data_IF_990434636412
#
_entry.id   IF_990434636412
#
_cell.length_a   1.000
_cell.length_b   1.000
_cell.length_c   1.000
_cell.angle_alpha   90.00
_cell.angle_beta   90.00
_cell.angle_gamma   90.00
#
_symmetry.space_group_name_H-M   'P 1'
#
loop_
_entity.id
_entity.type
_entity.pdbx_description
1 polymer ?
#
# COMPACT_ATOMS: atom_id res chain seq x y z
N UNK A 1 -18.89 -34.72 11.22
CA UNK A 1 -18.90 -35.43 12.75
C UNK A 1 -17.43 -35.12 13.50
N UNK A 2 -16.58 -35.16 12.28
CA UNK A 2 -15.01 -35.26 13.11
C UNK A 2 -14.24 -34.16 12.78
N UNK A 3 -14.73 -32.43 12.53
CA UNK A 3 -14.38 -31.53 12.47
C UNK A 3 -14.76 -31.10 14.35
N UNK A 4 -15.24 -31.80 15.72
CA UNK A 4 -15.30 -31.04 16.72
C UNK A 4 -14.34 -31.40 17.45
N UNK A 5 -13.60 -32.69 17.04
CA UNK A 5 -12.33 -33.64 18.18
C UNK A 5 -11.01 -32.69 18.12
N UNK A 6 -10.41 -31.68 17.42
CA UNK A 6 -9.09 -30.89 17.05
C UNK A 6 -9.10 -29.56 17.47
N UNK A 7 -10.06 -29.18 16.24
CA UNK A 7 -9.90 -27.72 16.52
C UNK A 7 -11.37 -26.69 17.27
N UNK A 8 -11.22 -26.20 18.12
CA UNK A 8 -12.49 -25.89 18.96
C UNK A 8 -12.97 -24.00 18.31
N UNK A 9 -12.01 -23.81 17.44
CA UNK A 9 -12.34 -22.46 16.53
C UNK A 9 -11.87 -22.26 15.27
N UNK A 10 -12.62 -21.84 14.34
CA UNK A 10 -11.12 -21.89 12.72
C UNK A 10 -11.37 -20.28 12.98
N UNK A 11 -10.03 -19.49 13.08
CA UNK A 11 -9.87 -18.14 12.40
C UNK A 11 -9.00 -18.57 11.56
N UNK A 12 -10.00 -17.06 10.42
CA UNK A 12 -9.46 -17.26 9.15
C UNK A 12 -9.20 -15.38 8.70
N UNK A 13 -7.67 -15.93 8.56
CA UNK A 13 -6.68 -14.71 7.85
C UNK A 13 -7.09 -14.11 6.48
N UNK A 14 -8.54 -12.71 6.04
CA UNK A 14 -8.39 -12.60 4.97
C UNK A 14 -7.56 -11.28 4.80
N UNK A 15 -6.22 -11.65 5.03
CA UNK A 15 -5.20 -10.45 4.46
C UNK A 15 -4.94 -10.65 3.14
N UNK A 16 -5.12 -11.46 2.60
CA UNK A 16 -4.64 -11.96 1.04
C UNK A 16 -5.74 -10.63 0.24
N UNK A 17 -6.03 -9.50 0.49
CA UNK A 17 -6.79 -8.63 0.22
C UNK A 17 -8.00 -8.95 -0.20
N UNK A 18 -8.60 -9.42 0.05
CA UNK A 18 -10.78 -9.74 -0.03
C UNK A 18 -11.22 -10.13 -2.04
N UNK A 19 -10.18 -9.18 -2.23
CA UNK A 19 -10.51 -9.10 -3.76
C UNK A 19 -9.41 -9.82 -4.73
N UNK A 20 -8.93 -11.12 -4.62
CA UNK A 20 -7.80 -11.60 -5.10
C UNK A 20 -8.51 -11.88 -6.64
N UNK A 21 -9.94 -11.78 -6.54
CA UNK A 21 -10.27 -12.49 -7.93
C UNK A 21 -10.41 -11.11 -8.85
N UNK A 22 -10.75 -10.14 -8.56
CA UNK A 22 -10.39 -8.87 -9.11
C UNK A 22 -9.09 -8.61 -10.18
N UNK A 23 -7.95 -9.48 -9.62
CA UNK A 23 -6.79 -8.57 -10.31
C UNK A 23 -6.70 -9.44 -11.24
N UNK A 24 -6.01 -8.66 -12.36
CA UNK A 24 -5.80 -8.68 -13.52
C UNK A 24 -4.73 -10.40 -14.58
N UNK A 25 -4.04 -10.42 -13.21
CA UNK A 25 -3.36 -11.46 -13.49
C UNK A 25 -4.01 -12.73 -13.89
N UNK A 26 -4.90 -12.60 -13.56
CA UNK A 26 -5.77 -14.05 -13.69
C UNK A 26 -6.66 -14.55 -14.77
N UNK A 27 -7.02 -15.64 -15.15
CA UNK A 27 -8.18 -15.96 -15.68
C UNK A 27 -8.92 -16.23 -15.43
N UNK A 28 -10.02 -16.12 -16.10
CA UNK A 28 -11.46 -16.55 -15.85
C UNK A 28 -11.91 -17.73 -14.97
N UNK A 29 -11.44 -18.62 -15.26
CA UNK A 29 -11.79 -20.07 -14.17
C UNK A 29 -11.33 -19.66 -12.99
N UNK A 30 -9.64 -18.92 -12.82
CA UNK A 30 -9.12 -18.67 -11.51
C UNK A 30 -9.50 -18.14 -11.05
N UNK A 31 -10.11 -16.95 -11.21
CA UNK A 31 -10.72 -15.27 -10.63
C UNK A 31 -12.70 -16.34 -10.13
N UNK A 32 -12.41 -17.47 -10.61
CA UNK A 32 -13.81 -18.18 -10.32
C UNK A 32 -13.69 -19.23 -9.27
N UNK A 33 -12.76 -19.94 -9.12
CA UNK A 33 -12.09 -20.50 -8.07
C UNK A 33 -11.70 -19.43 -7.07
N UNK A 34 -11.18 -18.58 -6.75
CA UNK A 34 -10.84 -17.39 -5.71
C UNK A 34 -11.99 -17.03 -5.41
N UNK A 35 -13.31 -17.00 -5.88
CA UNK A 35 -14.16 -16.15 -5.70
C UNK A 35 -15.39 -17.58 -4.47
N UNK A 36 -15.09 -18.80 -5.38
CA UNK A 36 -15.23 -19.52 -4.76
C UNK A 36 -15.28 -19.95 -2.97
N UNK A 37 -13.58 -20.16 -3.53
CA UNK A 37 -12.74 -20.22 -2.02
C UNK A 37 -13.39 -18.95 -1.40
N UNK A 38 -13.45 -17.87 -1.02
CA UNK A 38 -13.53 -16.25 -0.70
C UNK A 38 -14.64 -17.37 0.44
N UNK A 39 -16.09 -17.37 -0.77
CA UNK A 39 -17.32 -17.55 -0.09
C UNK A 39 -17.64 -19.04 0.76
N UNK A 40 -16.48 -20.13 0.65
CA UNK A 40 -16.41 -21.07 1.39
C UNK A 40 -15.43 -20.70 2.61
N UNK A 41 -14.63 -19.79 2.64
CA UNK A 41 -14.04 -19.41 3.51
C UNK A 41 -14.91 -18.56 4.25
N UNK A 42 -15.28 -17.66 4.36
CA UNK A 42 -16.19 -16.85 4.76
C UNK A 42 -17.95 -17.50 5.63
N UNK A 43 -18.19 -18.18 4.98
CA UNK A 43 -19.35 -19.45 5.15
C UNK A 43 -18.59 -20.47 6.73
N UNK A 44 -17.32 -20.48 6.12
CA UNK A 44 -17.12 -21.76 6.93
C UNK A 44 -16.42 -21.69 8.64
N UNK A 45 -15.78 -20.48 8.54
CA UNK A 45 -15.04 -19.79 9.50
C UNK A 45 -16.14 -19.43 10.67
N UNK A 46 -15.26 -19.22 11.87
CA UNK A 46 -15.52 -19.13 13.01
C UNK A 46 -15.78 -17.74 13.63
N UNK A 47 -14.40 -16.79 13.16
CA UNK A 47 -14.21 -15.41 12.64
C UNK A 47 -13.08 -15.11 11.72
N UNK A 48 -13.99 -14.06 10.89
CA UNK A 48 -12.96 -13.83 9.75
C UNK A 48 -11.81 -12.60 10.48
N UNK A 49 -11.27 -12.41 10.15
CA UNK A 49 -9.90 -11.15 10.40
C UNK A 49 -9.75 -10.58 8.87
N UNK A 50 -10.35 -9.17 8.77
CA UNK A 50 -10.01 -8.22 7.86
C UNK A 50 -8.64 -7.45 8.06
N UNK A 51 -7.95 -7.39 7.30
CA UNK A 51 -6.78 -6.23 7.36
C UNK A 51 -7.34 -4.84 7.11
N UNK A 52 -8.59 -4.88 6.39
CA UNK A 52 -9.30 -3.09 6.45
C UNK A 52 -10.77 -3.35 6.30
N UNK A 53 -10.89 -2.20 7.19
CA UNK A 53 -12.42 -1.89 7.37
C UNK A 53 -13.33 -1.94 6.29
N UNK A 54 -12.70 -1.69 5.23
CA UNK A 54 -13.21 -1.76 4.18
C UNK A 54 -13.42 -3.00 3.40
N UNK A 55 -12.39 -4.17 3.61
CA UNK A 55 -12.58 -5.46 3.67
C UNK A 55 -13.65 -5.76 4.26
N UNK A 56 -13.95 -5.79 5.47
CA UNK A 56 -14.72 -6.11 6.39
C UNK A 56 -16.40 -5.58 6.07
N UNK A 57 -16.68 -4.52 5.70
CA UNK A 57 -17.71 -4.12 5.10
C UNK A 57 -18.21 -4.53 4.01
N UNK A 58 -17.16 -4.84 2.83
CA UNK A 58 -17.52 -5.84 2.09
C UNK A 58 -18.23 -7.12 2.10
N UNK A 59 -17.39 -7.82 2.83
CA UNK A 59 -17.85 -9.21 3.44
C UNK A 59 -18.86 -8.95 4.08
N UNK A 60 -19.38 -8.39 4.66
CA UNK A 60 -21.00 -8.11 5.33
C UNK A 60 -21.73 -7.92 4.15
N UNK A 61 -21.62 -6.84 3.47
CA UNK A 61 -22.64 -6.70 2.13
C UNK A 61 -22.47 -7.80 0.82
N UNK A 62 -21.59 -8.48 1.53
CA UNK A 62 -21.83 -9.73 0.22
C UNK A 62 -22.14 -11.02 0.75
N UNK A 63 -22.22 -11.52 2.32
CA UNK A 63 -22.31 -12.23 2.66
C UNK A 63 -23.14 -12.58 3.84
N UNK A 64 -23.62 -11.52 4.51
CA UNK A 64 -24.85 -11.62 5.41
C UNK A 64 -25.83 -11.97 5.16
N UNK A 65 -26.18 -13.03 5.62
CA UNK A 65 -27.87 -13.61 5.85
C UNK A 65 -27.67 -15.24 4.63
N UNK A 66 -25.96 -15.43 4.28
CA UNK A 66 -25.97 -16.51 3.44
C UNK A 66 -24.71 -17.74 4.10
N UNK A 67 -24.59 -17.40 5.61
CA UNK A 67 -23.90 -18.01 6.33
C UNK A 67 -24.48 -19.50 6.40
N UNK A 68 -23.87 -20.27 7.32
CA UNK A 68 -24.79 -21.55 7.53
C UNK A 68 -25.90 -21.21 8.62
N UNK A 69 -27.01 -22.13 8.26
CA UNK A 69 -28.33 -21.44 8.72
C UNK A 69 -28.60 -20.32 8.45
N UNK A 70 -28.40 -19.11 7.75
CA UNK A 70 -28.58 -17.76 7.30
C UNK A 70 -27.99 -16.90 8.02
N UNK A 71 -26.99 -17.31 9.10
CA UNK A 71 -26.12 -16.73 9.79
C UNK A 71 -25.07 -15.57 8.95
N UNK A 72 -24.74 -14.28 9.87
CA UNK A 72 -23.93 -13.45 9.17
C UNK A 72 -22.42 -13.89 9.84
N UNK A 73 -21.88 -13.49 8.95
CA UNK A 73 -20.38 -13.77 9.04
C UNK A 73 -19.63 -13.12 10.51
N UNK A 74 -19.18 -14.17 11.35
CA UNK A 74 -18.33 -13.02 12.58
C UNK A 74 -17.14 -12.34 11.86
N UNK A 75 -16.69 -10.77 12.04
CA UNK A 75 -15.62 -10.37 11.09
C UNK A 75 -15.05 -9.71 12.74
N UNK A 76 -13.59 -9.40 12.02
CA UNK A 76 -12.95 -8.15 13.18
C UNK A 76 -11.94 -7.82 12.31
N UNK A 77 -11.58 -6.60 12.44
CA UNK A 77 -10.57 -5.74 11.56
C UNK A 77 -8.96 -5.83 12.54
N UNK A 78 -7.87 -6.53 11.96
CA UNK A 78 -7.07 -6.20 12.18
C UNK A 78 -6.21 -5.98 11.17
N UNK A 79 -5.21 -4.57 11.31
CA UNK A 79 -4.87 -3.96 10.03
C UNK A 79 -3.29 -4.68 10.20
N UNK A 80 -2.68 -4.41 9.32
CA UNK A 80 -0.75 -5.08 8.58
C UNK A 80 -0.32 -4.15 9.83
N UNK A 81 1.07 -4.37 10.68
CA UNK A 81 2.28 -3.86 11.25
C UNK A 81 2.97 -3.29 9.96
N UNK A 82 3.70 -2.11 10.38
CA UNK A 82 5.12 -2.02 9.85
C UNK A 82 6.24 -1.87 10.97
N UNK A 83 7.55 -1.90 10.41
CA UNK A 83 9.19 -1.25 10.89
C UNK A 83 8.94 0.02 10.83
N UNK A 84 8.58 0.45 12.02
CA UNK A 84 8.39 2.39 11.73
C UNK A 84 9.85 3.05 12.10
N UNK A 85 11.16 2.27 12.38
CA UNK A 85 12.29 2.57 12.50
C UNK A 85 12.96 3.61 11.46
N UNK A 86 13.25 4.42 11.71
CA UNK A 86 14.21 4.92 10.82
C UNK A 86 15.29 4.51 10.51
N UNK A 87 16.44 4.82 9.49
CA UNK A 87 17.61 4.12 9.03
C UNK A 87 18.77 4.41 9.85
N UNK A 88 19.69 3.66 10.31
CA UNK A 88 20.67 4.23 10.98
C UNK A 88 21.63 4.68 10.35
N UNK A 89 21.37 4.58 9.14
CA UNK A 89 22.37 5.44 7.62
C UNK A 89 22.16 6.94 8.19
N UNK A 90 23.01 7.60 8.35
CA UNK A 90 23.49 9.50 8.39
C UNK A 90 23.40 10.01 7.01
N UNK A 91 23.13 10.86 6.31
CA UNK A 91 22.56 11.54 4.86
C UNK A 91 23.97 11.67 4.14
N UNK A 92 25.37 11.15 4.58
CA UNK A 92 26.49 11.35 4.08
C UNK A 92 27.07 10.16 4.28
N UNK A 93 26.35 8.94 4.79
CA UNK A 93 26.64 7.70 4.10
C UNK A 93 27.23 7.01 2.95
N UNK A 94 28.01 6.60 2.74
CA UNK A 94 28.90 6.38 1.59
C UNK A 94 27.98 5.96 0.37
N UNK A 95 27.40 4.70 1.39
CA UNK A 95 26.32 3.50 0.45
C UNK A 95 25.16 4.42 0.03
N UNK A 96 24.52 5.50 0.63
CA UNK A 96 23.77 6.21 0.16
C UNK A 96 24.03 6.95 -0.99
N UNK A 97 25.64 7.89 -0.59
CA UNK A 97 26.06 8.53 -1.73
C UNK A 97 26.30 8.01 -3.41
N UNK A 98 26.81 6.80 -2.87
CA UNK A 98 27.47 5.85 -4.08
C UNK A 98 25.54 5.48 -5.06
N UNK A 99 24.52 5.66 -4.12
CA UNK A 99 23.14 4.54 -4.68
C UNK A 99 22.78 6.48 -5.67
N UNK A 100 22.44 7.58 -4.93
CA UNK A 100 22.39 8.88 -5.52
C UNK A 100 23.55 9.24 -6.54
N UNK A 101 24.90 8.83 -6.52
CA UNK A 101 25.60 9.03 -7.59
C UNK A 101 25.10 8.14 -8.96
N UNK A 102 25.00 6.53 -8.70
CA UNK A 102 24.35 5.81 -9.94
C UNK A 102 23.38 6.06 -10.51
N UNK A 103 22.34 6.81 -9.70
CA UNK A 103 20.93 6.93 -10.07
C UNK A 103 20.51 8.08 -10.96
N UNK A 104 21.70 8.91 -10.40
CA UNK A 104 21.54 10.46 -10.81
C UNK A 104 20.41 10.79 -9.95
N UNK A 105 20.34 11.14 -8.44
CA UNK A 105 19.57 11.30 -7.67
C UNK A 105 20.20 12.35 -6.64
N UNK A 106 19.33 13.11 -5.73
CA UNK A 106 19.90 13.99 -4.75
C UNK A 106 18.73 13.64 -3.44
N UNK A 107 19.11 14.52 -2.44
CA UNK A 107 17.87 14.28 -1.42
C UNK A 107 17.12 15.28 -1.87
N UNK A 108 15.78 14.84 -1.41
CA UNK A 108 14.48 15.70 -1.64
C UNK A 108 14.02 16.45 -3.07
N UNK A 109 14.73 15.62 -3.78
CA UNK A 109 14.48 15.70 -5.63
C UNK A 109 14.03 14.86 -5.72
N UNK A 110 13.19 14.17 -5.46
CA UNK A 110 12.47 13.13 -6.55
C UNK A 110 11.46 12.80 -5.38
N UNK A 111 10.39 12.17 -6.66
CA UNK A 111 9.10 11.16 -5.79
C UNK A 111 9.82 10.23 -6.08
N UNK A 112 8.70 9.38 -4.85
CA UNK A 112 9.47 8.04 -5.16
C UNK A 112 7.99 7.09 -5.01
N UNK A 113 8.53 6.16 -5.89
CA UNK A 113 7.11 4.75 -5.64
C UNK A 113 8.39 3.46 -5.42
N UNK A 114 7.88 3.02 -4.26
CA UNK A 114 8.06 1.40 -4.08
C UNK A 114 7.14 0.32 -4.00
N UNK A 115 7.37 -0.30 -4.78
CA UNK A 115 6.31 -1.61 -5.25
C UNK A 115 6.49 -2.64 -6.43
N UNK A 116 5.30 -3.47 -6.67
CA UNK A 116 5.32 -4.69 -7.84
C UNK A 116 5.39 -3.82 -9.09
N UNK A 117 5.85 -3.68 -9.64
CA UNK A 117 5.42 -3.52 -11.29
C UNK A 117 3.99 -4.37 -11.90
N UNK A 118 3.17 -4.06 -11.47
CA UNK A 118 1.75 -4.33 -11.93
C UNK A 118 0.58 -3.23 -12.50
N UNK A 119 -0.16 -3.82 -13.08
CA UNK A 119 -1.40 -2.43 -13.46
C UNK A 119 -2.25 -2.17 -12.45
N UNK A 120 -2.31 -3.14 -11.65
CA UNK A 120 -3.04 -2.52 -10.48
C UNK A 120 -2.84 -1.36 -9.32
N UNK A 121 -1.27 -1.46 -9.22
CA UNK A 121 -0.14 -0.50 -8.61
C UNK A 121 -0.27 1.27 -9.28
N UNK A 122 -1.50 1.09 -10.63
CA UNK A 122 -1.39 2.21 -11.08
C UNK A 122 -0.21 2.96 -11.84
N UNK A 123 1.22 2.09 -12.29
CA UNK A 123 2.09 2.59 -12.44
C UNK A 123 2.00 3.57 -14.23
N UNK A 124 1.29 3.33 -15.20
CA UNK A 124 0.96 4.00 -16.00
C UNK A 124 -0.27 5.30 -15.75
N UNK A 125 -0.56 5.25 -14.73
CA UNK A 125 -1.22 6.86 -14.52
C UNK A 125 -0.20 7.68 -13.84
N UNK A 126 0.57 6.99 -12.81
CA UNK A 126 1.95 7.61 -12.49
C UNK A 126 2.36 8.68 -13.14
N UNK A 127 3.26 7.56 -14.35
CA UNK A 127 4.56 8.10 -15.11
C UNK A 127 3.75 9.03 -16.27
N UNK A 128 2.55 8.48 -16.57
CA UNK A 128 1.57 9.64 -17.64
C UNK A 128 1.41 10.83 -16.94
N UNK A 129 1.13 10.77 -15.86
CA UNK A 129 0.50 12.40 -14.81
C UNK A 129 1.81 12.89 -14.51
N UNK A 130 3.06 12.33 -14.34
CA UNK A 130 4.31 12.87 -13.75
C UNK A 130 4.90 13.90 -14.78
N UNK A 131 5.22 12.75 -16.50
CA UNK A 131 5.29 13.42 -17.92
C UNK A 131 4.57 14.56 -18.10
N UNK A 132 3.07 14.84 -17.70
CA UNK A 132 2.36 16.26 -18.06
C UNK A 132 2.31 17.40 -17.01
N UNK A 133 3.02 16.76 -15.58
CA UNK A 133 3.80 17.96 -14.61
C UNK A 133 4.57 18.75 -15.18
N UNK A 134 4.55 19.94 -14.30
CA UNK A 134 5.85 20.89 -14.53
C UNK A 134 6.52 20.37 -13.46
N UNK A 135 6.73 19.56 -12.65
CA UNK A 135 7.44 19.26 -11.73
C UNK A 135 9.16 19.38 -12.74
N UNK A 136 10.51 19.82 -12.01
CA UNK A 136 11.39 19.58 -12.10
C UNK A 136 12.00 18.59 -11.35
N UNK A 137 11.84 18.03 -10.63
CA UNK A 137 12.50 16.75 -9.52
C UNK A 137 12.17 15.60 -10.20
N UNK A 138 12.98 14.67 -9.95
CA UNK A 138 13.13 13.45 -10.34
C UNK A 138 11.75 12.44 -10.04
N UNK A 139 11.01 11.09 -10.99
CA UNK A 139 10.65 10.79 -10.41
C UNK A 139 11.43 8.97 -10.54
N UNK A 140 11.62 8.14 -9.12
CA UNK A 140 11.94 7.50 -8.41
C UNK A 140 11.56 6.15 -8.60
N UNK A 141 11.20 4.98 -9.54
CA UNK A 141 10.94 4.04 -9.16
C UNK A 141 11.54 2.76 -8.94
N UNK A 142 11.01 2.59 -7.60
CA UNK A 142 12.20 0.84 -7.31
C UNK A 142 11.22 0.30 -7.09
N UNK A 143 11.93 -0.65 -8.49
CA UNK A 143 10.06 -2.06 -8.65
C UNK A 143 11.13 -2.98 -9.41
N UNK A 144 11.00 -4.36 -8.83
CA UNK A 144 11.60 -5.27 -9.75
C UNK A 144 10.55 -5.16 -11.33
N UNK A 145 11.16 -4.85 -12.28
CA UNK A 145 10.87 -4.67 -13.41
C UNK A 145 10.21 -6.00 -14.25
N UNK A 146 8.98 -6.02 -14.90
CA UNK A 146 8.14 -6.97 -15.84
C UNK A 146 8.61 -6.12 -17.45
N UNK A 147 9.58 -7.06 -17.87
CA UNK A 147 9.96 -6.40 -19.35
C UNK A 147 8.73 -6.13 -19.95
N UNK A 148 7.89 -7.10 -20.31
CA UNK A 148 6.58 -7.09 -20.81
C UNK A 148 5.79 -5.97 -20.44
N UNK A 149 5.41 -5.73 -19.53
CA UNK A 149 4.71 -4.55 -18.66
C UNK A 149 5.10 -3.31 -19.17
N UNK A 150 7.01 -2.84 -18.96
CA UNK A 150 7.73 -1.88 -19.24
C UNK A 150 7.12 -1.61 -21.28
N UNK A 151 7.83 -2.59 -21.39
CA UNK A 151 7.76 -2.66 -23.25
C UNK A 151 6.17 -1.95 -23.26
N UNK A 152 5.11 -2.75 -22.50
CA UNK A 152 3.59 -1.99 -23.11
C UNK A 152 3.90 -0.41 -22.67
N UNK A 153 4.49 -0.13 -21.53
CA UNK A 153 4.10 1.68 -21.44
C UNK A 153 5.18 2.34 -21.91
N UNK A 154 6.31 1.73 -22.86
CA UNK A 154 6.84 2.47 -23.37
C UNK A 154 6.28 2.96 -25.11
N UNK A 155 5.63 1.53 -25.52
CA UNK A 155 4.64 2.09 -26.53
C UNK A 155 3.98 3.03 -26.68
N UNK A 156 2.96 3.11 -25.01
CA UNK A 156 1.77 4.14 -25.18
C UNK A 156 2.26 4.82 -24.84
N UNK A 157 3.33 5.21 -23.95
CA UNK A 157 3.72 6.87 -23.28
C UNK A 157 4.77 7.34 -23.92
N UNK A 158 5.86 6.32 -24.12
CA UNK A 158 7.08 7.18 -24.94
C UNK A 158 7.59 7.46 -24.11
N UNK A 159 7.86 7.25 -22.61
CA UNK A 159 8.40 7.76 -21.21
C UNK A 159 9.64 7.65 -20.99
N UNK A 160 10.36 7.24 -21.82
CA UNK A 160 12.43 7.13 -21.64
C UNK A 160 12.47 8.47 -22.35
N UNK A 161 11.46 8.83 -23.01
CA UNK A 161 11.79 10.39 -23.65
C UNK A 161 12.15 11.46 -22.56
N UNK A 162 11.28 11.13 -21.35
CA UNK A 162 11.13 12.31 -20.19
C UNK A 162 12.66 11.72 -19.19
N UNK A 163 13.43 12.53 -19.13
CA UNK A 163 14.94 12.27 -18.45
C UNK A 163 14.70 12.23 -16.48
N UNK A 164 13.60 12.27 -16.31
CA UNK A 164 13.01 13.01 -14.91
C UNK A 164 12.46 11.46 -14.14
N UNK A 165 12.19 10.59 -15.29
CA UNK A 165 11.73 9.08 -14.93
C UNK A 165 12.97 8.25 -14.63
N UNK A 166 12.80 7.79 -13.52
CA UNK A 166 14.33 7.26 -13.75
C UNK A 166 13.75 5.31 -12.72
N UNK A 167 13.72 4.21 -13.81
CA UNK A 167 13.89 3.06 -12.98
C UNK A 167 15.00 2.97 -12.16
N UNK A 168 14.90 2.41 -10.90
CA UNK A 168 16.05 2.69 -10.56
C UNK A 168 16.65 1.24 -9.49
N UNK A 169 15.51 0.15 -10.37
CA UNK A 169 15.80 -1.12 -9.70
C UNK A 169 15.57 -1.38 -8.38
N UNK A 170 15.66 -3.05 -8.35
CA UNK A 170 15.17 -3.01 -6.43
C UNK A 170 16.12 -2.58 -5.74
N UNK A 171 15.81 -2.54 -4.46
CA UNK A 171 16.86 -2.21 -3.45
C UNK A 171 16.46 -2.99 -2.19
N UNK A 172 17.30 -4.06 -1.85
CA UNK A 172 16.69 -4.85 -0.79
C UNK A 172 17.54 -5.01 0.40
N UNK A 173 18.43 -3.57 0.52
CA UNK A 173 18.96 -3.41 1.80
C UNK A 173 18.25 -2.28 2.59
N UNK A 174 17.86 -2.66 3.23
CA UNK A 174 16.64 -2.20 4.16
C UNK A 174 16.61 -0.79 4.69
N UNK A 175 18.56 -1.04 5.28
CA UNK A 175 18.41 0.51 5.95
C UNK A 175 18.30 1.88 4.74
N UNK A 176 19.34 1.13 3.33
CA UNK A 176 19.30 2.01 2.19
C UNK A 176 17.67 2.44 1.90
N UNK A 177 17.08 1.10 2.00
CA UNK A 177 15.88 1.75 1.37
C UNK A 177 14.83 2.41 2.39
N UNK A 178 14.83 2.61 3.55
CA UNK A 178 14.41 3.45 4.64
C UNK A 178 14.93 4.62 4.43
N UNK A 179 16.13 4.98 3.89
CA UNK A 179 17.20 5.80 4.13
C UNK A 179 16.63 7.14 2.91
N UNK A 180 16.51 6.43 1.75
CA UNK A 180 15.81 6.43 0.17
C UNK A 180 14.67 6.80 0.47
N UNK A 181 13.74 6.62 1.40
CA UNK A 181 12.30 7.10 1.62
C UNK A 181 11.86 8.42 2.68
N UNK A 182 12.88 8.04 3.71
CA UNK A 182 13.14 9.14 4.89
C UNK A 182 13.47 10.60 3.76
N UNK A 183 14.65 10.33 2.64
CA UNK A 183 14.75 11.60 1.62
C UNK A 183 14.60 12.05 0.30
N UNK A 184 13.15 11.04 0.11
CA UNK A 184 12.61 11.32 -0.98
C UNK A 184 11.72 12.81 -0.73
N UNK A 185 11.50 13.47 -1.59
CA UNK A 185 10.37 14.93 -1.76
C UNK A 185 9.46 14.37 -1.39
N UNK A 186 8.63 13.41 -2.00
CA UNK A 186 7.16 12.69 -1.93
C UNK A 186 7.38 11.51 -2.19
N UNK A 187 6.30 10.60 -1.91
CA UNK A 187 6.12 9.22 -1.89
C UNK A 187 4.41 8.99 -2.75
N UNK A 188 4.73 8.45 -3.94
CA UNK A 188 3.22 8.17 -4.58
C UNK A 188 3.01 6.74 -4.34
N UNK A 189 1.57 6.21 -3.93
CA UNK A 189 0.69 5.20 -3.58
C UNK A 189 0.16 4.99 -4.49
N UNK A 190 -0.18 3.92 -5.37
CA UNK A 190 -1.11 3.70 -6.45
C UNK A 190 -1.97 2.92 -6.89
N UNK A 191 -1.73 1.69 -5.18
CA UNK A 191 -2.37 0.54 -5.40
C UNK A 191 -3.97 0.59 -5.30
N UNK A 192 -4.58 -0.45 -6.06
CA UNK A 192 -5.77 -0.22 -6.43
C UNK A 192 -6.82 -1.69 -5.56
N UNK A 193 -5.75 -2.00 -5.49
CA UNK A 193 -6.57 -3.50 -4.90
C UNK A 193 -5.94 -3.98 -3.27
N UNK A 194 -6.45 -4.34 -2.48
CA UNK A 194 -6.31 -4.92 -1.24
C UNK A 194 -6.92 -3.85 -0.10
N UNK A 195 -6.10 -4.56 1.00
CA UNK A 195 -6.37 -3.57 2.10
C UNK A 195 -5.20 -2.80 2.70
N UNK A 196 -4.92 -2.92 3.69
CA UNK A 196 -3.88 -2.09 4.94
C UNK A 196 -2.81 -2.70 3.49
N UNK A 197 -2.06 -1.87 3.86
CA UNK A 197 -0.74 -2.08 2.61
C UNK A 197 0.76 -1.47 3.29
N UNK A 198 1.45 -2.45 4.01
CA UNK A 198 2.70 -2.45 4.60
C UNK A 198 3.33 -1.24 3.61
N UNK A 199 3.65 -1.21 2.51
CA UNK A 199 4.63 -0.09 2.01
C UNK A 199 4.10 0.86 1.71
N UNK A 200 2.78 1.54 1.99
CA UNK A 200 2.25 2.40 2.71
C UNK A 200 2.48 3.15 3.96
N UNK A 201 2.32 2.02 4.78
CA UNK A 201 2.47 2.00 6.11
C UNK A 201 3.91 2.76 6.59
N UNK A 202 5.06 2.27 5.64
CA UNK A 202 6.20 2.34 5.56
C UNK A 202 6.54 3.96 5.30
N UNK A 203 5.76 4.40 4.42
CA UNK A 203 5.72 5.67 3.24
C UNK A 203 5.48 6.95 4.12
N UNK A 204 4.76 6.45 5.09
CA UNK A 204 3.69 7.40 5.69
C UNK A 204 4.81 7.82 7.00
N UNK A 205 5.09 6.43 7.87
CA UNK A 205 5.96 6.69 8.78
C UNK A 205 7.79 7.01 8.15
N UNK A 206 8.06 7.30 7.35
CA UNK A 206 9.11 7.84 6.95
C UNK A 206 9.36 8.99 5.85
N UNK A 207 8.43 9.31 4.60
CA UNK A 207 8.35 10.53 4.22
C UNK A 207 7.26 11.36 4.26
N UNK A 208 7.56 12.75 4.27
CA UNK A 208 6.86 13.56 4.44
C UNK A 208 5.80 14.15 4.22
N UNK A 209 5.81 14.38 2.83
CA UNK A 209 4.65 14.26 1.66
C UNK A 209 4.39 12.90 0.95
N UNK A 210 2.98 12.21 1.11
CA UNK A 210 2.41 11.27 0.92
C UNK A 210 1.64 11.90 -0.58
N UNK A 211 1.38 11.19 -1.32
CA UNK A 211 0.34 10.96 -2.31
C UNK A 211 -0.70 9.98 -2.84
N UNK A 212 -1.68 9.88 -2.57
CA UNK A 212 -1.96 8.33 -2.66
C UNK A 212 -3.45 8.17 -3.58
N UNK A 213 -3.49 7.05 -4.13
CA UNK A 213 -4.60 7.09 -4.68
C UNK A 213 -5.81 6.92 -4.19
N UNK A 214 -7.25 8.17 -4.55
CA UNK A 214 -7.79 8.05 -3.28
C UNK A 214 -9.32 6.57 -3.97
N UNK A 215 -8.45 5.47 -2.97
CA UNK A 215 -9.58 4.59 -2.58
C UNK A 215 -10.15 4.07 -1.31
N UNK A 216 -11.00 3.08 -0.71
CA UNK A 216 -11.41 3.68 0.89
C UNK A 216 -9.92 2.98 1.64
N UNK A 217 -9.14 1.76 1.18
CA UNK A 217 -8.36 1.39 2.29
C UNK A 217 -7.19 2.11 2.30
N UNK A 218 -6.79 3.23 1.25
CA UNK A 218 -5.66 4.33 1.07
C UNK A 218 -6.12 5.39 2.41
N UNK A 219 -7.50 5.41 2.45
CA UNK A 219 -7.99 6.77 2.97
C UNK A 219 -8.10 6.26 4.54
N UNK A 220 -8.75 5.16 4.82
CA UNK A 220 -8.71 4.74 5.76
C UNK A 220 -7.37 4.57 6.80
N UNK A 221 -5.99 4.35 6.23
CA UNK A 221 -4.51 4.60 6.30
C UNK A 221 -4.41 5.88 6.68
N UNK A 222 -4.00 6.51 6.40
CA UNK A 222 -3.41 7.93 6.06
C UNK A 222 -4.57 9.02 6.01
N UNK A 223 -5.70 8.62 6.60
CA UNK A 223 -7.00 9.82 6.71
C UNK A 223 -6.73 11.64 6.13
N UNK A 224 -6.16 12.64 7.16
CA UNK A 224 -5.86 13.74 6.24
C UNK A 224 -4.74 13.72 6.22
N UNK A 225 -4.11 12.50 6.72
CA UNK A 225 -2.24 13.06 6.78
C UNK A 225 -1.90 12.54 5.63
N UNK A 226 -2.44 12.51 4.33
CA UNK A 226 -2.23 12.77 2.59
C UNK A 226 -2.72 13.60 2.00
N UNK A 227 -2.08 13.73 0.60
CA UNK A 227 -3.32 14.22 -0.10
C UNK A 227 -3.63 12.72 -1.02
N UNK A 228 -4.65 13.19 -1.99
CA UNK A 228 -5.13 12.35 -2.84
C UNK A 228 -5.52 12.39 -4.58
N UNK A 229 -5.23 11.87 -5.14
CA UNK A 229 -5.54 11.67 -6.44
C UNK A 229 -6.64 10.37 -6.81
N UNK A 230 -7.24 10.92 -7.82
CA UNK A 230 -7.94 10.05 -8.80
C UNK A 230 -7.21 9.80 -10.00
N UNK A 231 -7.47 8.28 -10.62
CA UNK A 231 -6.98 7.98 -11.54
C UNK A 231 -7.65 8.95 -13.15
N UNK A 232 -8.16 9.80 -12.96
CA UNK A 232 -8.79 10.71 -13.53
C UNK A 232 -7.60 11.21 -14.85
N UNK A 233 -7.32 11.56 -15.91
CA UNK A 233 -6.51 12.75 -16.37
C UNK A 233 -6.04 13.74 -15.71
N UNK A 234 -5.26 14.27 -15.82
CA UNK A 234 -4.79 15.55 -14.97
C UNK A 234 -5.03 15.57 -13.72
N UNK A 235 -5.25 14.62 -12.73
CA UNK A 235 -5.85 14.74 -11.47
C UNK A 235 -4.27 14.76 -10.83
N UNK A 236 -3.51 13.80 -10.57
CA UNK A 236 -2.15 13.64 -10.33
C UNK A 236 -0.90 14.68 -10.48
N UNK A 237 -0.88 15.01 -12.08
CA UNK A 237 -0.02 16.33 -12.42
C UNK A 237 -0.75 17.32 -11.88
N UNK A 238 -1.84 18.12 -11.86
CA UNK A 238 -2.25 19.20 -10.92
C UNK A 238 -1.64 19.22 -9.38
N UNK A 239 -2.09 17.74 -8.59
CA UNK A 239 -1.41 17.67 -7.57
C UNK A 239 -0.08 17.42 -7.30
N UNK A 240 0.64 17.11 -8.00
CA UNK A 240 2.73 17.21 -8.13
C UNK A 240 2.24 18.76 -8.38
N UNK A 241 1.81 19.54 -9.45
CA UNK A 241 2.26 21.11 -9.75
C UNK A 241 1.71 21.32 -7.93
N UNK A 242 0.53 21.32 -7.31
CA UNK A 242 0.57 21.85 -6.29
C UNK A 242 1.32 21.32 -5.03
N UNK A 243 1.77 19.99 -5.08
CA UNK A 243 3.04 19.71 -4.12
C UNK A 243 4.27 20.52 -4.15
N UNK A 244 4.81 20.93 -5.24
CA UNK A 244 5.87 21.46 -5.76
C UNK A 244 6.11 23.12 -5.28
N UNK A 245 4.37 23.69 -4.99
CA UNK A 245 4.54 25.00 -4.22
C UNK A 245 4.25 25.11 -2.73
N UNK A 246 4.17 23.80 -2.40
CA UNK A 246 3.66 23.78 -0.43
C UNK A 246 5.61 24.10 0.06
N UNK A 247 4.75 24.84 1.18
CA UNK A 247 5.95 25.57 1.53
C UNK A 247 6.70 24.14 2.89
N UNK A 248 7.96 24.11 3.15
CA UNK A 248 8.60 23.26 3.67
C UNK A 248 7.85 22.75 5.21
N UNK A 249 7.27 24.10 5.52
CA UNK A 249 6.61 23.72 6.89
C UNK A 249 5.27 23.10 6.74
N UNK A 250 4.50 23.10 5.55
CA UNK A 250 3.24 22.39 5.56
C UNK A 250 3.93 21.16 5.09
N UNK A 251 4.79 20.69 4.65
CA UNK A 251 4.99 19.34 4.30
C UNK A 251 5.43 18.60 5.77
N UNK A 252 6.00 19.79 6.41
CA UNK A 252 7.00 19.32 7.65
C UNK A 252 5.42 18.45 8.87
N UNK A 253 4.29 19.95 8.92
CA UNK A 253 3.37 19.28 9.44
C UNK A 253 2.36 17.91 9.25
N UNK A 254 2.34 17.39 7.78
CA UNK A 254 2.19 16.60 6.71
C UNK A 254 2.41 15.57 7.32
N UNK A 255 4.18 15.87 7.33
CA UNK A 255 4.71 14.69 7.61
C UNK A 255 4.69 14.09 9.14
N UNK A 256 4.71 15.21 10.48
CA UNK A 256 4.43 15.18 11.53
C UNK A 256 2.93 13.85 12.01
N UNK A 257 1.89 14.75 11.21
CA UNK A 257 1.19 13.83 11.54
C UNK A 257 0.78 12.40 10.88
N UNK A 258 1.44 12.02 9.68
CA UNK A 258 1.43 10.99 9.20
C UNK A 258 2.13 10.39 10.64
N UNK A 259 3.68 10.62 10.40
CA UNK A 259 4.19 9.54 11.76
C UNK A 259 3.59 9.42 13.40
N UNK A 260 3.11 10.23 13.19
CA UNK A 260 1.79 9.92 14.86
C UNK A 260 1.25 9.00 14.38
N UNK A 261 0.38 9.42 13.45
CA UNK A 261 -0.65 8.58 13.12
C UNK A 261 -0.20 6.97 12.61
N UNK A 262 0.30 6.44 12.32
CA UNK A 262 0.96 5.07 12.09
C UNK A 262 1.99 4.64 13.19
N UNK A 263 2.54 5.45 13.99
CA UNK A 263 3.21 5.04 15.02
C UNK A 263 2.09 4.81 16.13
N UNK A 264 0.81 5.15 16.49
CA UNK A 264 -0.42 4.83 17.22
C UNK A 264 -1.01 3.85 16.35
N UNK A 265 -1.43 3.69 15.45
CA UNK A 265 -1.75 2.47 14.74
C UNK A 265 -1.88 1.46 13.95
N UNK A 266 -0.73 1.60 13.78
CA UNK A 266 0.40 0.44 12.84
C UNK A 266 1.77 -0.22 13.47
N UNK A 267 2.01 -0.06 14.71
CA UNK A 267 3.18 -0.90 15.34
C UNK A 267 3.14 -2.49 15.50
N UNK A 268 3.95 -2.89 15.25
CA UNK A 268 3.81 -4.48 15.37
C UNK A 268 3.54 -4.93 16.83
N UNK A 269 3.49 -4.06 17.45
CA UNK A 269 3.49 -4.56 19.02
C UNK A 269 1.84 -4.58 19.21
N UNK A 270 1.33 -2.87 18.67
CA UNK A 270 -0.19 -2.87 18.88
C UNK A 270 -0.99 -4.27 17.98
N UNK A 271 -0.48 -4.28 16.49
CA UNK A 271 -1.06 -5.74 15.71
C UNK A 271 -0.69 -6.95 16.30
N UNK A 272 0.45 -7.06 16.71
CA UNK A 272 0.24 -8.68 17.34
C UNK A 272 -0.83 -8.90 18.52
N UNK A 273 -0.62 -7.78 19.88
CA UNK A 273 -1.37 -7.71 20.96
C UNK A 273 -2.82 -8.12 20.39
N UNK A 274 -3.52 -7.11 19.05
CA UNK A 274 -4.55 -7.92 18.99
C UNK A 274 -5.10 -9.05 18.42
N UNK A 275 -4.47 -9.84 17.20
CA UNK A 275 -3.92 -11.38 17.29
C UNK A 275 -3.93 -11.70 18.31
N UNK A 276 -3.01 -11.84 19.24
CA UNK A 276 -2.95 -12.39 20.77
C UNK A 276 -4.40 -12.11 21.95
N UNK A 277 -5.43 -11.23 21.51
CA UNK A 277 -6.18 -11.40 22.38
C UNK A 277 -7.52 -12.14 21.98
N UNK A 278 -7.31 -11.83 19.74
CA UNK A 278 -8.53 -13.61 19.26
C UNK A 278 -8.02 -14.68 19.87
N UNK A 279 -6.89 -14.75 19.96
CA UNK A 279 -6.11 -15.86 20.24
C UNK A 279 -6.77 -16.56 21.15
N UNK A 280 -6.58 -16.13 22.00
CA UNK A 280 -6.90 -15.78 23.76
C UNK A 280 -8.19 -16.22 24.27
N UNK A 281 -9.35 -15.75 22.74
CA UNK A 281 -10.40 -15.56 23.14
C UNK A 281 -10.66 -14.34 23.86
N UNK A 282 -10.33 -13.59 24.09
CA UNK A 282 -10.58 -12.12 24.87
C UNK A 282 -11.21 -10.98 23.73
N UNK A 283 -11.04 -11.43 22.87
CA UNK A 283 -12.59 -10.64 22.18
C UNK A 283 -13.76 -10.72 22.46
N UNK A 284 -14.39 -10.24 23.12
CA UNK A 284 -15.48 -10.70 23.87
C UNK A 284 -16.34 -10.36 22.54
N UNK A 285 -17.66 -11.72 22.33
CA UNK A 285 -18.95 -11.70 21.58
C UNK A 285 -19.52 -10.30 21.84
N UNK A 286 -19.21 -9.24 20.80
CA UNK A 286 -20.08 -8.00 20.87
C UNK A 286 -21.34 -8.39 20.35
#
# INVERSE_FOLDING_TARGET
>A
PFSNLFVKKVVQDLTSGGHEWMRAKWSAPIRKYWKISEQMMVKYCDLAICDSVNIEKYIHECYDGKGIQGSSPKTTFIAYGADLTLSKLADDDEKLMNWYREKGLTKKDYYLVVGRFVPENSFEVMIREFMKSKSKKNFAIITNVNEKFLNELEEKLHFKSDKRIKFVGTVYDQELLKKIRENAYAYFHGHTVGGTNPSLIEALGSTDLNLLVDVGFNKEVAEDCALYWSRKPGSLAKLIDKADRMSADEIAEMGRRAKKRVAEEYTWDKICGQYENVFVGKINNG
#
